data_IF_488210064436
#
_entry.id   IF_488210064436
#
_cell.length_a   1.000
_cell.length_b   1.000
_cell.length_c   1.000
_cell.angle_alpha   90.00
_cell.angle_beta   90.00
_cell.angle_gamma   90.00
#
_symmetry.space_group_name_H-M   'P 1'
#
loop_
_entity.id
_entity.type
_entity.pdbx_description
1 polymer ?
#
# COMPACT_ATOMS: atom_id res chain seq x y z
N UNK A 1 48.99 58.39 23.22
CA UNK A 1 50.32 57.79 21.97
C UNK A 1 49.99 56.34 21.75
N UNK A 2 48.99 55.80 20.84
CA UNK A 2 48.83 54.86 20.09
C UNK A 2 47.42 54.26 20.35
N UNK A 3 47.18 54.18 18.65
CA UNK A 3 45.65 54.52 18.27
C UNK A 3 45.63 52.63 18.10
N UNK A 4 44.07 52.16 18.12
CA UNK A 4 43.53 51.18 16.80
C UNK A 4 43.17 50.04 18.06
N UNK A 5 42.60 48.76 17.69
CA UNK A 5 40.98 49.00 16.84
C UNK A 5 39.41 48.35 17.57
N UNK A 6 39.01 49.03 16.81
CA UNK A 6 37.39 48.34 16.97
C UNK A 6 37.05 46.96 16.58
N UNK A 7 36.08 46.40 17.50
CA UNK A 7 35.64 44.83 17.16
C UNK A 7 34.14 45.09 17.58
N UNK A 8 33.64 45.59 16.24
CA UNK A 8 32.08 44.95 15.78
C UNK A 8 30.83 44.68 17.06
N UNK A 9 29.79 45.14 16.63
CA UNK A 9 28.37 44.71 17.23
C UNK A 9 27.86 43.79 16.03
N UNK A 10 27.48 43.04 16.73
CA UNK A 10 26.19 42.07 15.91
C UNK A 10 24.81 41.86 17.05
N UNK A 11 23.80 42.29 17.32
CA UNK A 11 22.69 42.10 17.75
C UNK A 11 22.33 41.08 17.16
N UNK A 12 22.22 39.15 17.68
CA UNK A 12 21.11 38.58 16.90
C UNK A 12 19.66 38.34 17.24
N UNK A 13 19.43 39.14 16.56
CA UNK A 13 17.81 38.92 16.65
C UNK A 13 16.97 37.35 15.76
N UNK A 14 17.36 35.80 16.33
CA UNK A 14 16.84 34.91 15.62
C UNK A 14 15.53 34.81 16.15
N UNK A 15 14.39 35.37 14.87
CA UNK A 15 13.05 35.30 14.95
C UNK A 15 12.93 33.86 14.13
N UNK A 16 13.25 33.03 14.83
CA UNK A 16 12.79 31.67 14.52
C UNK A 16 11.28 31.36 13.90
N UNK A 17 10.87 31.26 12.64
CA UNK A 17 9.78 31.32 11.72
C UNK A 17 9.50 29.34 11.79
N UNK A 18 9.08 28.99 13.00
CA UNK A 18 8.41 27.75 12.09
C UNK A 18 7.82 27.78 11.35
N UNK A 19 8.01 27.65 9.80
CA UNK A 19 6.97 27.41 8.80
C UNK A 19 6.42 25.66 8.99
N UNK A 20 5.70 25.20 10.23
CA UNK A 20 4.89 24.44 9.77
C UNK A 20 4.48 23.93 8.66
N UNK A 21 5.19 22.74 8.24
CA UNK A 21 4.95 22.32 6.70
C UNK A 21 3.03 21.63 7.12
N UNK A 22 2.14 22.41 7.71
CA UNK A 22 0.52 21.29 7.67
C UNK A 22 0.41 20.92 6.39
N UNK A 23 1.16 19.36 6.28
CA UNK A 23 0.65 18.41 5.30
C UNK A 23 -0.81 18.25 5.51
N UNK A 24 -1.06 18.65 4.02
CA UNK A 24 -2.54 18.80 3.47
C UNK A 24 -2.86 17.29 3.58
N UNK A 25 -3.33 16.39 4.39
CA UNK A 25 -4.21 15.50 4.21
C UNK A 25 -5.85 16.05 3.65
N UNK A 26 -5.55 15.60 2.64
CA UNK A 26 -6.99 15.33 1.51
C UNK A 26 -7.76 14.35 2.33
N UNK A 27 -9.04 14.55 2.21
CA UNK A 27 -9.81 13.62 2.31
C UNK A 27 -10.31 12.81 1.02
N UNK A 28 -10.09 11.04 1.52
CA UNK A 28 -10.10 10.38 0.00
C UNK A 28 -11.34 10.79 -0.74
N UNK A 29 -11.45 10.84 -2.06
CA UNK A 29 -11.84 11.15 -3.10
C UNK A 29 -13.43 10.37 -2.69
N UNK A 30 -14.27 10.82 -2.70
CA UNK A 30 -15.80 10.63 -2.86
C UNK A 30 -16.30 10.84 -4.32
N UNK A 31 -15.99 11.56 -5.01
CA UNK A 31 -16.61 11.49 -6.67
C UNK A 31 -15.05 11.02 -7.67
N UNK A 32 -15.78 10.44 -8.63
CA UNK A 32 -14.72 10.34 -10.11
C UNK A 32 -14.61 8.59 -10.15
N UNK A 33 -13.34 8.21 -10.68
CA UNK A 33 -12.88 6.94 -10.88
C UNK A 33 -11.28 7.17 -10.05
N UNK A 34 -11.24 5.83 -9.81
CA UNK A 34 -10.33 5.53 -9.23
C UNK A 34 -9.62 3.82 -9.78
N UNK A 35 -8.50 4.05 -10.56
CA UNK A 35 -8.17 2.66 -11.00
C UNK A 35 -7.12 2.23 -9.94
N UNK A 36 -6.67 1.02 -9.58
CA UNK A 36 -6.32 0.40 -8.86
C UNK A 36 -5.58 -1.56 -9.21
N UNK A 37 -4.14 -1.20 -9.29
CA UNK A 37 -3.15 -2.27 -9.60
C UNK A 37 -3.08 -3.50 -8.28
N UNK A 38 -3.38 -4.55 -8.25
CA UNK A 38 -3.16 -5.10 -7.36
C UNK A 38 -2.49 -6.53 -7.81
N UNK A 39 -1.32 -6.39 -7.03
CA UNK A 39 0.25 -7.37 -6.97
C UNK A 39 -0.27 -8.55 -6.41
N UNK A 40 -1.08 -9.57 -7.07
CA UNK A 40 -0.99 -11.00 -5.63
C UNK A 40 0.80 -11.48 -5.70
N UNK A 41 1.39 -12.17 -4.11
CA UNK A 41 2.27 -11.98 -4.24
C UNK A 41 2.49 -13.63 -3.15
N UNK A 42 3.40 -14.76 -3.80
CA UNK A 42 3.88 -15.58 -2.88
C UNK A 42 5.24 -15.54 -2.30
N UNK A 43 5.22 -16.66 -1.83
CA UNK A 43 7.08 -17.10 -1.09
C UNK A 43 7.46 -18.21 -1.46
N UNK A 44 8.30 -18.74 -1.43
CA UNK A 44 9.17 -19.97 -1.65
C UNK A 44 8.76 -21.11 -0.47
N UNK A 45 8.30 -20.76 0.64
CA UNK A 45 7.13 -21.80 1.90
C UNK A 45 6.16 -21.47 1.49
N UNK A 46 5.31 -20.61 0.54
CA UNK A 46 3.92 -20.13 1.10
C UNK A 46 3.39 -19.54 -0.24
N UNK A 47 2.55 -20.40 -0.65
CA UNK A 47 1.56 -20.24 -1.97
C UNK A 47 0.79 -19.72 -1.39
N UNK A 48 -0.55 -19.06 -2.15
CA UNK A 48 -2.07 -18.97 -2.42
C UNK A 48 -2.48 -20.45 -1.95
N UNK A 49 -3.68 -20.37 -1.56
CA UNK A 49 -4.83 -21.49 -1.65
C UNK A 49 -5.63 -21.94 -3.17
N UNK A 50 -5.54 -22.99 -3.56
CA UNK A 50 -5.62 -23.31 -5.03
C UNK A 50 -7.05 -22.36 -5.07
N UNK A 51 -7.97 -22.07 -4.39
CA UNK A 51 -9.23 -20.98 -4.61
C UNK A 51 -8.80 -19.76 -4.91
N UNK A 52 -7.74 -19.11 -3.92
CA UNK A 52 -7.67 -18.26 -4.09
C UNK A 52 -7.12 -17.59 -5.10
N UNK A 53 -7.28 -18.10 -6.22
CA UNK A 53 -6.65 -17.38 -7.52
C UNK A 53 -6.91 -15.93 -8.16
N UNK A 54 -6.43 -15.22 -9.28
CA UNK A 54 -7.01 -14.32 -9.40
C UNK A 54 -8.38 -13.96 -9.77
N UNK A 55 -9.33 -14.70 -10.57
CA UNK A 55 -10.15 -14.73 -10.14
C UNK A 55 -10.89 -14.54 -9.09
N UNK A 56 -10.95 -15.45 -8.08
CA UNK A 56 -11.29 -15.00 -6.62
C UNK A 56 -10.72 -13.54 -6.31
N UNK A 57 -9.90 -13.13 -6.06
CA UNK A 57 -9.63 -11.62 -5.87
C UNK A 57 -9.92 -10.73 -6.77
N UNK A 58 -10.04 -10.79 -8.28
CA UNK A 58 -11.15 -10.05 -8.70
C UNK A 58 -12.32 -10.21 -8.46
N UNK A 59 -13.23 -11.04 -8.30
CA UNK A 59 -14.44 -10.84 -7.63
C UNK A 59 -14.85 -10.06 -6.52
N UNK A 60 -13.51 -10.30 -5.48
CA UNK A 60 -13.85 -10.10 -4.35
C UNK A 60 -13.38 -8.06 -4.56
N UNK A 61 -13.00 -7.61 -5.26
CA UNK A 61 -12.84 -6.21 -5.34
C UNK A 61 -13.81 -5.67 -6.20
N UNK A 62 -14.24 -6.52 -7.72
CA UNK A 62 -15.24 -5.84 -8.39
C UNK A 62 -16.36 -6.58 -8.91
N UNK A 63 -17.16 -7.75 -8.69
CA UNK A 63 -18.15 -8.10 -8.56
C UNK A 63 -19.26 -7.32 -8.32
N UNK A 64 -20.50 -7.49 -9.12
CA UNK A 64 -21.58 -6.53 -8.66
C UNK A 64 -22.14 -6.30 -7.62
N UNK A 65 -22.20 -7.80 -6.86
CA UNK A 65 -22.31 -7.79 -5.20
C UNK A 65 -21.27 -8.23 -4.50
N UNK A 66 -21.34 -7.79 -2.73
CA UNK A 66 -20.23 -8.78 -2.15
C UNK A 66 -19.05 -8.04 -2.50
N UNK A 67 -18.79 -6.73 -3.01
CA UNK A 67 -17.07 -6.44 -3.46
C UNK A 67 -16.66 -5.50 -2.89
N UNK A 68 -15.55 -5.05 -3.16
CA UNK A 68 -15.19 -3.48 -2.58
C UNK A 68 -15.52 -2.46 -3.70
N UNK A 69 -15.99 -2.68 -5.00
CA UNK A 69 -16.53 -1.79 -5.70
C UNK A 69 -17.81 -1.97 -5.21
N UNK A 70 -19.10 -2.68 -5.03
CA UNK A 70 -20.33 -2.74 -4.70
C UNK A 70 -20.49 -2.29 -3.41
N UNK A 71 -19.65 -2.34 -2.21
CA UNK A 71 -19.50 -1.21 -1.52
C UNK A 71 -19.40 0.37 -1.46
N UNK A 72 -18.49 0.22 -2.57
CA UNK A 72 -18.27 2.00 -2.43
C UNK A 72 -18.95 2.59 -3.75
N UNK A 73 -19.94 2.09 -4.47
CA UNK A 73 -20.37 2.73 -5.96
C UNK A 73 -22.13 2.66 -5.01
N UNK A 74 -22.13 1.69 -3.67
CA UNK A 74 -23.69 2.32 -3.12
C UNK A 74 -23.10 3.30 -1.81
N UNK A 75 -22.20 2.97 -1.11
CA UNK A 75 -21.66 4.53 0.06
C UNK A 75 -21.29 5.76 -0.83
N UNK A 76 -21.50 6.00 -2.21
CA UNK A 76 -21.26 6.98 -2.99
C UNK A 76 -22.39 7.26 -3.54
N UNK A 77 -23.02 6.46 -3.42
CA UNK A 77 -24.40 6.97 -4.66
C UNK A 77 -24.23 6.76 -6.17
N UNK A 78 -23.46 5.96 -6.25
CA UNK A 78 -22.66 5.71 -7.62
C UNK A 78 -21.97 7.53 -8.34
N UNK A 79 -21.22 7.84 -7.34
CA UNK A 79 -20.76 8.93 -7.78
C UNK A 79 -18.77 8.77 -7.46
N UNK A 80 -18.49 7.35 -6.77
CA UNK A 80 -17.55 7.32 -7.31
C UNK A 80 -17.19 5.68 -7.73
N UNK A 81 -16.55 5.40 -8.73
CA UNK A 81 -16.44 4.38 -9.19
C UNK A 81 -14.75 3.85 -8.91
N UNK A 82 -14.97 2.84 -9.05
CA UNK A 82 -13.46 2.07 -8.56
C UNK A 82 -13.07 0.90 -9.07
N UNK A 83 -12.35 1.00 -9.86
CA UNK A 83 -11.48 -0.27 -11.35
C UNK A 83 -10.04 -0.45 -10.90
N UNK A 84 -9.86 -1.52 -11.87
CA UNK A 84 -8.95 -1.80 -11.45
C UNK A 84 -8.21 -3.51 -12.46
N UNK A 85 -7.29 -3.86 -12.07
CA UNK A 85 -6.82 -5.19 -12.83
C UNK A 85 -5.69 -5.90 -11.86
N UNK A 86 -5.77 -7.25 -11.54
CA UNK A 86 -5.33 -8.27 -10.51
C UNK A 86 -4.05 -9.01 -11.47
N UNK A 87 -2.79 -8.96 -10.85
CA UNK A 87 -1.48 -9.21 -11.77
C UNK A 87 -1.30 -10.54 -10.44
N UNK A 88 -0.24 -11.36 -11.16
CA UNK A 88 0.47 -12.62 -10.28
C UNK A 88 -0.17 -13.83 -10.59
N UNK A 89 0.08 -14.75 -9.19
CA UNK A 89 0.95 -14.46 -8.29
C UNK A 89 2.57 -14.21 -9.02
N UNK A 90 3.28 -13.74 -7.92
CA UNK A 90 4.81 -13.23 -8.04
C UNK A 90 5.35 -14.01 -7.31
N UNK A 91 6.29 -15.03 -7.40
CA UNK A 91 7.27 -15.79 -6.20
C UNK A 91 8.27 -14.61 -5.76
N UNK A 92 8.31 -14.21 -4.88
CA UNK A 92 9.67 -13.67 -4.34
C UNK A 92 10.83 -14.62 -4.16
N UNK A 93 11.71 -14.19 -3.50
CA UNK A 93 12.94 -14.76 -3.33
C UNK A 93 12.98 -14.73 -1.65
N UNK A 94 12.70 -16.06 -1.25
CA UNK A 94 13.01 -16.03 0.33
C UNK A 94 11.72 -16.79 0.96
N UNK A 95 11.35 -16.51 1.93
CA UNK A 95 10.41 -17.27 2.98
C UNK A 95 9.77 -16.07 3.14
N UNK A 96 8.16 -16.51 3.84
CA UNK A 96 7.28 -15.59 4.02
C UNK A 96 7.79 -14.48 5.34
N UNK A 97 8.33 -15.51 6.31
CA UNK A 97 9.28 -15.01 7.73
C UNK A 97 10.15 -13.48 6.97
N UNK A 98 10.49 -13.21 5.83
CA UNK A 98 12.06 -12.90 5.62
C UNK A 98 11.22 -11.14 5.26
N UNK A 99 9.91 -11.26 4.90
CA UNK A 99 9.17 -9.93 4.58
C UNK A 99 8.26 -9.76 5.85
N UNK A 100 8.47 -10.40 7.12
CA UNK A 100 7.29 -9.72 7.94
C UNK A 100 6.91 -8.36 8.65
N UNK A 101 8.44 -7.93 8.22
CA UNK A 101 8.89 -6.59 8.80
C UNK A 101 9.37 -5.68 7.88
N UNK A 102 9.20 -4.75 8.14
CA UNK A 102 9.17 -3.06 7.27
C UNK A 102 8.77 -3.21 6.06
N UNK A 103 9.34 -2.89 4.88
CA UNK A 103 8.94 -2.15 3.74
C UNK A 103 9.66 -2.95 2.68
N UNK A 104 10.04 -4.23 2.76
CA UNK A 104 10.87 -5.28 1.83
C UNK A 104 9.75 -5.80 1.24
N UNK A 105 8.69 -6.32 1.74
CA UNK A 105 7.60 -6.37 0.79
C UNK A 105 7.06 -5.75 0.23
N UNK A 106 6.14 -4.34 0.49
CA UNK A 106 6.17 -3.78 -1.01
C UNK A 106 6.83 -3.43 -2.03
N UNK A 107 8.12 -3.33 -1.42
CA UNK A 107 9.26 -2.85 -2.60
C UNK A 107 9.57 -3.93 -3.14
N UNK A 108 9.60 -5.15 -3.17
CA UNK A 108 10.15 -6.77 -3.74
C UNK A 108 8.69 -6.95 -4.53
N UNK A 109 7.88 -6.36 -4.05
CA UNK A 109 6.25 -6.72 -5.02
C UNK A 109 6.19 -5.84 -6.18
N UNK A 110 6.53 -4.62 -5.77
CA UNK A 110 6.39 -3.56 -7.67
C UNK A 110 8.22 -3.88 -8.25
N UNK A 111 9.24 -4.24 -7.78
CA UNK A 111 10.38 -4.98 -8.44
C UNK A 111 9.83 -5.62 -9.50
N UNK A 112 9.47 -7.10 -8.79
CA UNK A 112 9.00 -7.96 -9.36
C UNK A 112 7.97 -7.97 -10.42
N UNK A 113 6.73 -6.84 -10.29
CA UNK A 113 5.51 -6.99 -11.66
C UNK A 113 6.08 -5.89 -12.27
N UNK A 114 7.07 -5.23 -12.12
CA UNK A 114 7.14 -3.81 -13.01
C UNK A 114 6.97 -4.33 -14.28
N UNK A 115 7.98 -5.46 -14.75
CA UNK A 115 7.48 -5.68 -16.19
C UNK A 115 6.39 -5.66 -16.75
N UNK A 116 5.37 -6.03 -16.41
CA UNK A 116 4.26 -6.26 -16.32
C UNK A 116 2.89 -5.13 -16.21
N UNK A 117 3.28 -4.36 -15.36
CA UNK A 117 2.29 -3.22 -14.85
C UNK A 117 3.22 -1.89 -15.16
N UNK A 118 2.11 -0.87 -15.98
CA UNK A 118 2.85 0.29 -15.83
C UNK A 118 1.71 0.84 -14.78
N UNK A 119 2.93 1.33 -13.67
CA UNK A 119 1.65 1.96 -12.56
C UNK A 119 1.59 3.54 -12.65
N UNK A 120 1.47 4.28 -13.84
CA UNK A 120 1.12 5.33 -14.27
C UNK A 120 -0.37 5.18 -15.00
N UNK A 121 -0.93 4.15 -15.12
CA UNK A 121 -2.11 3.91 -15.44
C UNK A 121 -2.92 3.97 -14.37
N UNK A 122 -2.47 3.67 -13.23
CA UNK A 122 -3.14 3.06 -11.69
C UNK A 122 -3.26 4.42 -10.60
N UNK A 123 -4.36 4.87 -9.95
CA UNK A 123 -3.93 5.96 -8.76
C UNK A 123 -4.16 5.30 -7.60
N UNK A 124 -4.14 3.84 -7.51
CA UNK A 124 -3.15 3.36 -6.11
C UNK A 124 -2.78 1.80 -6.39
N UNK A 125 -1.82 1.40 -5.54
CA UNK A 125 -1.17 -0.25 -5.90
C UNK A 125 -1.91 -0.52 -4.21
N UNK A 126 -2.01 -1.93 -4.64
CA UNK A 126 -2.53 -3.00 -3.27
C UNK A 126 -1.57 -4.21 -3.16
N UNK A 127 -0.33 -4.56 -2.44
CA UNK A 127 0.07 -5.75 -2.50
C UNK A 127 -0.68 -6.75 -1.88
N UNK A 128 -0.80 -8.10 -2.17
CA UNK A 128 -1.44 -9.08 -1.29
C UNK A 128 -0.49 -10.17 -1.12
N UNK A 129 -0.37 -10.69 0.31
CA UNK A 129 0.81 -11.55 0.07
C UNK A 129 -0.40 -12.79 0.52
N UNK A 130 0.17 -14.38 -0.19
CA UNK A 130 0.22 -15.26 0.46
C UNK A 130 -0.12 -15.61 2.16
N UNK A 131 -1.49 -16.44 2.53
CA UNK A 131 -0.75 -16.49 4.15
C UNK A 131 -2.05 -15.19 4.74
N UNK A 132 -1.83 -15.97 6.17
CA UNK A 132 -2.61 -14.81 7.01
C UNK A 132 -2.39 -13.57 7.20
N UNK A 133 -2.67 -12.74 7.80
CA UNK A 133 -2.70 -11.44 8.59
C UNK A 133 -2.05 -11.59 9.84
N UNK A 134 -0.83 -11.22 9.76
CA UNK A 134 -0.31 -10.94 11.67
C UNK A 134 -1.05 -10.14 12.24
N UNK A 135 -2.31 -9.54 11.90
CA UNK A 135 -3.09 -8.58 12.73
C UNK A 135 -4.37 -9.93 13.28
N UNK A 136 -4.36 -11.06 12.67
CA UNK A 136 -5.30 -11.71 12.98
C UNK A 136 -4.09 -13.38 13.80
N UNK A 137 -3.64 -13.90 13.17
CA UNK A 137 -2.82 -14.83 13.66
C UNK A 137 -1.88 -14.06 15.38
N UNK A 138 -1.67 -13.15 15.17
CA UNK A 138 -0.24 -12.44 16.36
C UNK A 138 0.94 -13.41 16.29
N UNK A 139 1.22 -14.15 15.29
CA UNK A 139 2.69 -14.20 14.65
C UNK A 139 3.55 -13.57 14.28
N UNK A 140 4.83 -12.95 14.50
CA UNK A 140 5.77 -11.80 14.63
C UNK A 140 6.22 -12.35 12.91
N UNK A 141 6.17 -13.72 12.30
CA UNK A 141 6.48 -14.29 11.18
C UNK A 141 5.42 -14.09 10.12
N UNK A 142 4.38 -13.44 10.06
CA UNK A 142 3.04 -13.39 9.71
C UNK A 142 3.22 -12.12 9.28
N UNK A 143 3.00 -11.32 7.75
CA UNK A 143 3.07 -10.17 7.35
C UNK A 143 1.72 -9.63 7.98
N UNK A 144 1.84 -8.28 8.75
CA UNK A 144 1.13 -7.73 9.27
C UNK A 144 0.32 -6.50 8.02
N UNK A 145 -0.98 -6.29 7.55
CA UNK A 145 -1.12 -5.35 7.07
C UNK A 145 -1.25 -3.98 7.41
N UNK A 146 -0.64 -3.21 6.86
CA UNK A 146 0.02 -1.91 6.75
C UNK A 146 -0.69 -1.05 5.38
N UNK A 147 -1.34 0.68 5.55
CA UNK A 147 -1.04 1.26 4.36
C UNK A 147 0.30 2.32 4.52
N UNK A 148 1.14 2.31 3.76
CA UNK A 148 2.43 2.90 3.56
C UNK A 148 1.76 4.11 3.06
N UNK A 149 1.75 5.28 3.92
CA UNK A 149 1.15 6.74 3.37
C UNK A 149 2.82 7.87 3.03
N UNK A 150 3.34 6.93 3.12
CA UNK A 150 5.44 7.92 3.27
C UNK A 150 6.16 6.74 2.52
N UNK A 151 6.03 6.50 2.09
CA UNK A 151 7.29 5.85 1.00
C UNK A 151 8.08 6.29 -0.46
N UNK A 152 8.25 5.65 -0.61
CA UNK A 152 9.02 6.14 -2.34
C UNK A 152 9.46 4.76 -3.06
N UNK A 153 8.52 4.28 -3.75
CA UNK A 153 9.39 2.96 -4.08
C UNK A 153 9.62 3.66 -6.25
N UNK A 154 10.82 3.21 -6.24
CA UNK A 154 10.59 3.81 -8.10
C UNK A 154 10.25 2.24 -9.19
N UNK A 155 9.95 2.78 -10.12
CA UNK A 155 9.43 2.23 -10.99
C UNK A 155 10.22 1.99 -12.43
N UNK A 156 10.38 1.10 -13.64
CA UNK A 156 11.02 1.42 -14.53
C UNK A 156 10.11 2.08 -15.79
N UNK A 157 8.92 2.91 -15.26
CA UNK A 157 8.16 3.31 -15.79
C UNK A 157 8.20 5.31 -16.26
N UNK A 158 9.69 5.39 -16.19
CA UNK A 158 10.49 6.31 -16.62
C UNK A 158 10.77 7.12 -15.58
N UNK A 159 10.15 8.50 -15.01
CA UNK A 159 10.06 9.06 -14.08
C UNK A 159 9.40 8.76 -12.63
N UNK A 160 8.43 7.88 -12.91
CA UNK A 160 7.42 7.33 -12.15
C UNK A 160 7.81 6.72 -10.47
N UNK A 161 7.22 7.49 -10.07
CA UNK A 161 7.02 7.00 -8.26
C UNK A 161 6.22 6.30 -7.73
N UNK A 162 5.64 5.17 -7.21
CA UNK A 162 5.02 4.60 -5.97
C UNK A 162 5.27 5.46 -4.93
N UNK A 163 4.36 6.36 -4.36
CA UNK A 163 4.57 7.63 -3.08
C UNK A 163 3.28 6.47 -1.85
N UNK A 164 2.83 5.82 -2.00
CA UNK A 164 1.76 5.37 -1.40
C UNK A 164 1.34 3.44 -1.77
N UNK A 165 1.70 2.71 -1.25
CA UNK A 165 0.57 1.62 -1.17
C UNK A 165 0.22 0.67 0.25
N UNK A 166 -0.66 -0.08 -0.05
CA UNK A 166 -1.59 -0.61 1.29
C UNK A 166 -0.63 -2.16 0.91
N UNK A 167 0.09 -2.82 1.88
CA UNK A 167 -0.34 -4.59 1.89
C UNK A 167 -1.30 -4.88 2.67
N UNK A 168 -1.88 -5.98 2.25
CA UNK A 168 -3.49 -6.99 2.96
C UNK A 168 -2.83 -8.48 2.76
N UNK A 169 -3.26 -9.06 3.50
CA UNK A 169 -3.16 -10.85 3.69
C UNK A 169 -3.52 -11.51 2.43
N UNK A 170 -3.99 -12.50 2.40
CA UNK A 170 -5.29 -13.51 1.44
C UNK A 170 -5.91 -13.41 2.31
N UNK A 171 -5.83 -13.96 3.26
CA UNK A 171 -7.27 -14.06 4.38
C UNK A 171 -6.70 -13.44 5.92
N UNK A 172 -8.11 -13.87 6.80
CA UNK A 172 -8.05 -13.26 7.78
C UNK A 172 -8.45 -14.27 8.75
N UNK A 173 -7.58 -14.79 9.86
CA UNK A 173 -8.06 -15.23 10.82
C UNK A 173 -8.97 -15.12 11.59
N UNK A 174 -10.10 -16.03 12.33
CA UNK A 174 -10.98 -15.56 13.12
C UNK A 174 -11.09 -16.83 14.22
N UNK A 175 -11.56 -15.82 15.62
CA UNK A 175 -11.92 -16.58 16.23
C UNK A 175 -12.70 -17.79 16.34
N UNK A 176 -14.04 -17.68 15.15
CA UNK A 176 -14.68 -18.71 14.78
C UNK A 176 -14.63 -19.71 14.20
N UNK A 177 -13.60 -19.91 13.26
CA UNK A 177 -13.24 -20.36 12.67
C UNK A 177 -13.53 -20.30 11.08
N UNK A 178 -13.94 -19.13 10.75
CA UNK A 178 -14.47 -19.04 9.36
C UNK A 178 -12.98 -17.70 8.92
N UNK A 179 -13.12 -18.04 7.99
CA UNK A 179 -12.08 -17.11 6.74
C UNK A 179 -12.68 -15.80 6.73
N UNK A 180 -11.83 -14.53 6.66
CA UNK A 180 -12.59 -13.25 6.87
C UNK A 180 -11.89 -12.92 5.93
N UNK A 181 -12.99 -12.10 4.94
CA UNK A 181 -11.85 -11.33 3.94
C UNK A 181 -11.64 -10.24 3.89
N UNK A 182 -10.44 -9.93 3.34
CA UNK A 182 -8.94 -9.09 3.85
C UNK A 182 -9.16 -7.83 3.14
N UNK A 183 -10.06 -7.41 2.47
CA UNK A 183 -11.07 -6.14 1.57
C UNK A 183 -12.03 -5.92 2.49
N UNK A 184 -12.41 -6.25 3.52
CA UNK A 184 -13.21 -6.09 4.20
C UNK A 184 -14.53 -5.52 3.79
N UNK A 185 -14.85 -6.55 2.94
CA UNK A 185 -16.36 -6.38 2.43
C UNK A 185 -17.23 -7.36 3.24
N UNK A 186 -18.61 -6.93 3.36
CA UNK A 186 -19.30 -7.85 4.63
C UNK A 186 -20.77 -7.20 4.19
#
# INVERSE_FOLDING_TARGET
>A
MIIVKLKYLTIFAGFLLCLMVAGTSSAAPSIGNITIAFIMVEFEDQEFQEEHDQDYFEDLAFESTNSMWHYYDEVSKSKLDIGGDVYGPYTLDGNAADYSSGTTFVRDSVEISDEDIDFRDYNAVMAIHAGPGGESTGDDDDIWSVHWSSITIDTDDGDYQIKKITQVPEYENSISGDEKEPLGVW
#
